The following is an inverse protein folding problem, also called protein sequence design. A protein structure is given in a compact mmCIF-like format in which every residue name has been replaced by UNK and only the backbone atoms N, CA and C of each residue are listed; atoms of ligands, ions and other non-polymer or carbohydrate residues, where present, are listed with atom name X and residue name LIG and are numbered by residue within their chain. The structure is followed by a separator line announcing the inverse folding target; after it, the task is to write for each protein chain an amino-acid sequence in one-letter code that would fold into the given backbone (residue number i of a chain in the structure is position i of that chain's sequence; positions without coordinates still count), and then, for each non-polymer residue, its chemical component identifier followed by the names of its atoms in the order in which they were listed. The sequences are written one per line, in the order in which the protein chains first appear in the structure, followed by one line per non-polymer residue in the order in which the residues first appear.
data_IF_213707740598
#
_entry.id   IF_213707740598
#
_cell.length_a   1.000
_cell.length_b   1.000
_cell.length_c   1.000
_cell.angle_alpha   90.00
_cell.angle_beta   90.00
_cell.angle_gamma   90.00
#
_symmetry.space_group_name_H-M   'P 1'
#
loop_
_entity.id
_entity.type
_entity.pdbx_description
1 polymer ?
#
# COMPACT_ATOMS: atom_id res chain seq x y z
N UNK A 1 14.98 17.14 -10.16
CA UNK A 1 16.59 16.98 -10.07
C UNK A 1 17.15 16.22 -10.33
N UNK A 2 17.85 16.51 -11.38
CA UNK A 2 17.75 15.40 -12.27
C UNK A 2 19.20 14.82 -11.56
N UNK A 3 18.90 13.66 -10.95
CA UNK A 3 19.91 13.43 -10.33
C UNK A 3 21.67 12.95 -11.31
N UNK A 4 22.16 13.10 -11.24
CA UNK A 4 23.15 12.57 -11.76
C UNK A 4 22.76 10.69 -12.25
N UNK A 5 23.23 10.45 -13.74
CA UNK A 5 22.96 9.40 -14.12
C UNK A 5 23.09 8.16 -13.36
N UNK A 6 24.60 8.50 -12.43
CA UNK A 6 25.18 7.58 -11.51
C UNK A 6 23.91 7.33 -10.40
N UNK A 7 23.62 8.23 -10.40
CA UNK A 7 22.64 8.17 -9.42
C UNK A 7 21.26 7.49 -10.44
N UNK A 8 21.14 7.59 -11.35
CA UNK A 8 20.34 7.40 -11.53
C UNK A 8 19.47 6.31 -10.90
N UNK A 9 20.18 5.16 -11.45
CA UNK A 9 19.88 3.81 -10.34
C UNK A 9 18.78 4.18 -9.02
N UNK A 10 19.46 5.67 -8.39
CA UNK A 10 19.10 5.50 -6.87
C UNK A 10 17.60 6.45 -7.34
N UNK A 11 17.67 7.14 -7.90
CA UNK A 11 16.53 8.13 -8.23
C UNK A 11 15.60 7.84 -8.94
N UNK A 12 15.62 7.49 -9.35
CA UNK A 12 14.57 5.79 -8.50
C UNK A 12 13.94 7.23 -7.64
N UNK A 13 14.65 8.01 -6.70
CA UNK A 13 13.72 8.74 -6.45
C UNK A 13 13.66 9.77 -6.99
N UNK A 14 14.05 10.09 -7.69
CA UNK A 14 13.67 10.90 -8.79
C UNK A 14 12.19 11.24 -9.40
N UNK A 15 12.21 10.05 -9.88
CA UNK A 15 10.67 9.95 -10.36
C UNK A 15 9.54 10.12 -9.61
N UNK A 16 10.05 10.00 -8.46
CA UNK A 16 9.27 10.01 -7.36
C UNK A 16 8.29 11.26 -7.48
N UNK A 17 8.44 11.69 -7.35
CA UNK A 17 7.16 12.82 -6.44
C UNK A 17 6.67 13.78 -7.76
N UNK A 18 7.13 14.13 -8.61
CA UNK A 18 6.28 14.33 -9.70
C UNK A 18 6.18 13.91 -10.93
N UNK A 19 6.27 12.68 -11.12
CA UNK A 19 6.43 12.38 -12.48
C UNK A 19 5.37 10.92 -12.78
N UNK A 20 5.48 10.47 -11.52
CA UNK A 20 4.29 8.92 -11.23
C UNK A 20 3.53 9.93 -10.11
N UNK A 21 2.05 10.24 -10.94
CA UNK A 21 0.81 10.20 -9.53
C UNK A 21 0.43 8.73 -8.67
N UNK A 22 0.56 9.06 -7.15
CA UNK A 22 0.13 7.61 -6.51
C UNK A 22 -1.18 7.40 -6.97
N UNK A 23 -2.05 7.81 -7.44
CA UNK A 23 -2.98 7.28 -8.01
C UNK A 23 -3.35 7.01 -9.83
N UNK A 24 -4.20 6.32 -10.55
CA UNK A 24 -4.22 6.93 -11.83
C UNK A 24 -5.42 7.80 -12.18
N UNK A 25 -5.05 8.77 -12.70
CA UNK A 25 -5.79 9.67 -12.61
C UNK A 25 -7.41 9.13 -13.71
N UNK A 26 -6.83 8.33 -14.83
CA UNK A 26 -8.10 7.58 -15.31
C UNK A 26 -8.11 6.42 -15.75
N UNK A 27 -8.95 5.37 -15.94
CA UNK A 27 -8.62 4.27 -16.52
C UNK A 27 -8.08 3.76 -17.51
N UNK A 28 -6.63 2.84 -17.17
CA UNK A 28 -5.57 2.63 -18.01
C UNK A 28 -6.30 1.38 -18.31
N UNK A 29 -5.48 1.22 -19.55
CA UNK A 29 -6.00 -0.47 -19.83
C UNK A 29 -4.47 -1.22 -19.77
N UNK A 30 -4.29 -2.71 -20.16
CA UNK A 30 -3.50 -3.77 -20.05
C UNK A 30 -2.47 -3.33 -21.03
N UNK A 31 -2.53 -3.00 -21.96
CA UNK A 31 -1.71 -2.05 -22.63
C UNK A 31 -0.69 -1.13 -22.21
N UNK A 32 -1.39 -0.66 -21.33
CA UNK A 32 -0.87 0.92 -21.19
C UNK A 32 -0.01 1.03 -19.34
N UNK A 33 -1.03 -0.14 -19.08
CA UNK A 33 -0.07 -1.21 -17.53
C UNK A 33 -0.77 -2.83 -17.14
N UNK A 34 0.00 -3.38 -17.04
CA UNK A 34 0.20 -4.79 -16.80
C UNK A 34 1.50 -5.19 -16.00
N UNK A 35 1.08 -5.34 -14.46
CA UNK A 35 1.46 -5.63 -13.55
C UNK A 35 1.69 -7.35 -13.04
N UNK A 36 3.04 -7.97 -12.86
CA UNK A 36 2.99 -9.25 -11.76
C UNK A 36 2.80 -8.67 -10.48
N UNK A 37 2.22 -8.63 -9.30
CA UNK A 37 2.19 -8.02 -8.39
C UNK A 37 2.59 -9.32 -7.10
N UNK A 38 3.32 -9.18 -6.58
CA UNK A 38 3.75 -10.15 -5.24
C UNK A 38 3.14 -9.41 -3.71
N UNK A 39 2.51 -10.06 -2.84
CA UNK A 39 2.26 -9.31 -1.82
C UNK A 39 1.99 -10.46 -0.45
N UNK A 40 3.08 -10.42 0.33
CA UNK A 40 3.14 -10.75 1.51
C UNK A 40 2.17 -10.47 3.22
N UNK A 41 1.47 -11.89 3.55
CA UNK A 41 0.66 -11.59 4.29
C UNK A 41 1.04 -12.44 5.12
N UNK A 42 1.03 -11.59 6.69
CA UNK A 42 1.13 -11.88 7.93
C UNK A 42 -0.12 -12.63 8.62
N UNK A 43 -0.35 -13.48 10.03
CA UNK A 43 -1.42 -13.96 10.46
C UNK A 43 -2.66 -12.64 10.73
N UNK A 44 -2.00 -11.60 11.10
CA UNK A 44 -2.75 -10.35 11.37
C UNK A 44 -3.22 -9.65 10.07
N UNK A 45 -2.76 -9.81 9.12
CA UNK A 45 -3.27 -9.43 7.87
C UNK A 45 -4.84 -10.01 7.42
N UNK A 46 -4.82 -11.13 7.77
CA UNK A 46 -5.81 -12.20 7.73
C UNK A 46 -7.06 -11.54 8.41
N UNK A 47 -8.18 -10.85 7.44
CA UNK A 47 -9.73 -10.81 8.45
C UNK A 47 -10.52 -12.02 8.14
N UNK A 48 -11.46 -11.51 9.52
CA UNK A 48 -12.84 -12.53 9.27
C UNK A 48 -13.66 -11.55 8.61
N UNK A 49 -13.76 -13.08 7.43
CA UNK A 49 -15.11 -12.20 6.82
C UNK A 49 -16.33 -12.63 7.07
N UNK A 50 -18.11 -12.59 7.64
CA UNK A 50 -18.95 -13.26 7.31
C UNK A 50 -19.71 -13.49 6.15
N UNK A 51 -19.84 -14.56 5.94
CA UNK A 51 -20.36 -14.97 4.60
C UNK A 51 -22.02 -15.50 4.83
N UNK A 52 -22.44 -15.54 3.68
CA UNK A 52 -24.00 -16.66 4.22
C UNK A 52 -24.56 -17.30 2.66
N UNK A 53 -24.61 -18.43 3.03
CA UNK A 53 -25.45 -19.09 1.50
C UNK A 53 -27.06 -18.27 1.00
N UNK A 54 -26.43 -18.48 -0.24
CA UNK A 54 -28.09 -17.79 -0.62
C UNK A 54 -29.18 -18.74 -0.51
N UNK A 55 -30.55 -18.33 -0.10
CA UNK A 55 -31.55 -19.07 -0.54
C UNK A 55 -32.02 -19.84 -1.13
N UNK A 56 -31.94 -18.54 -2.01
CA UNK A 56 -32.70 -19.13 -4.14
C UNK A 56 -31.76 -18.29 -4.44
N UNK A 57 -31.14 -19.61 -5.62
CA UNK A 57 -30.83 -18.22 -6.77
C UNK A 57 -32.20 -17.89 -8.19
N UNK A 58 -31.39 -17.37 -8.83
CA UNK A 58 -32.28 -17.00 -9.95
C UNK A 58 -32.91 -18.12 -10.66
N UNK A 59 -32.27 -18.97 -11.07
CA UNK A 59 -32.77 -20.30 -11.39
C UNK A 59 -33.95 -20.84 -10.71
N UNK A 60 -33.57 -20.97 -9.07
CA UNK A 60 -34.32 -21.72 -8.16
C UNK A 60 -36.20 -20.42 -8.39
N UNK A 61 -35.98 -19.71 -8.63
CA UNK A 61 -37.14 -18.44 -8.70
C UNK A 61 -37.74 -18.83 -10.02
N UNK A 62 -36.89 -18.77 -10.73
CA UNK A 62 -37.68 -18.94 -12.10
C UNK A 62 -38.69 -20.29 -12.41
N UNK A 63 -37.85 -21.62 -11.79
CA UNK A 63 -38.37 -22.98 -11.60
C UNK A 63 -39.38 -23.13 -10.68
N UNK A 64 -39.59 -22.34 -9.52
CA UNK A 64 -40.38 -22.68 -8.61
C UNK A 64 -39.70 -23.85 -7.49
N UNK A 65 -38.47 -23.78 -7.69
CA UNK A 65 -38.02 -24.84 -7.16
C UNK A 65 -37.28 -24.28 -5.73
N UNK A 66 -38.80 -24.48 -4.47
CA UNK A 66 -38.78 -24.21 -3.18
C UNK A 66 -37.12 -25.06 -2.42
N UNK A 67 -36.23 -24.67 -1.82
CA UNK A 67 -35.69 -25.57 -1.20
C UNK A 67 -36.21 -25.72 0.35
N UNK A 68 -36.30 -26.78 0.80
CA UNK A 68 -36.80 -27.48 2.11
C UNK A 68 -35.60 -28.12 3.02
N UNK A 69 -35.33 -27.76 4.42
CA UNK A 69 -34.24 -28.78 4.87
C UNK A 69 -35.01 -30.08 5.50
N UNK A 70 -34.59 -31.06 5.57
CA UNK A 70 -34.90 -32.30 5.83
C UNK A 70 -36.27 -32.45 7.09
N UNK A 71 -36.78 -31.64 7.77
CA UNK A 71 -37.49 -31.23 8.71
C UNK A 71 -38.77 -30.53 7.69
N UNK A 72 -38.84 -30.67 6.90
CA UNK A 72 -39.72 -29.79 5.41
C UNK A 72 -39.67 -28.15 5.83
N UNK A 73 -38.95 -27.79 6.50
CA UNK A 73 -39.01 -26.34 6.86
C UNK A 73 -38.50 -25.52 5.73
N UNK A 74 -38.41 -24.56 5.60
CA UNK A 74 -38.15 -23.62 4.67
C UNK A 74 -36.71 -23.58 4.33
N UNK A 75 -35.57 -23.67 4.09
CA UNK A 75 -34.11 -23.37 3.92
C UNK A 75 -34.12 -22.27 4.44
N UNK A 76 -32.98 -21.80 5.34
CA UNK A 76 -32.51 -20.43 6.10
C UNK A 76 -31.29 -20.22 5.92
N UNK A 77 -30.76 -19.13 4.83
CA UNK A 77 -29.47 -19.15 4.83
C UNK A 77 -28.28 -19.08 6.27
N UNK A 78 -27.33 -20.46 5.97
CA UNK A 78 -26.59 -20.69 6.33
C UNK A 78 -25.49 -19.14 6.90
N UNK A 79 -25.04 -19.17 8.09
CA UNK A 79 -24.17 -17.93 8.33
C UNK A 79 -22.65 -18.51 8.39
N UNK A 80 -21.58 -18.31 7.82
CA UNK A 80 -20.30 -18.80 8.39
C UNK A 80 -19.42 -17.46 8.33
N UNK A 81 -18.37 -18.05 9.39
CA UNK A 81 -17.22 -16.79 9.27
C UNK A 81 -16.08 -17.44 8.48
N UNK A 82 -15.62 -17.00 7.50
CA UNK A 82 -14.45 -17.09 6.69
C UNK A 82 -13.05 -16.59 6.71
N UNK A 83 -11.92 -17.23 6.42
CA UNK A 83 -10.79 -17.00 6.58
C UNK A 83 -10.43 -15.79 5.52
N UNK A 84 -10.19 -14.14 5.55
CA UNK A 84 -10.14 -13.34 3.89
C UNK A 84 -8.66 -12.77 4.06
N UNK A 85 -8.04 -13.16 3.11
CA UNK A 85 -6.26 -12.46 2.52
C UNK A 85 -7.22 -11.50 1.99
N UNK A 86 -6.87 -9.97 2.06
CA UNK A 86 -7.79 -9.02 0.42
C UNK A 86 -6.50 -8.90 -0.30
N UNK A 87 -6.54 -8.94 -1.35
CA UNK A 87 -5.48 -8.33 -2.38
C UNK A 87 -5.54 -6.65 -2.60
N UNK A 88 -4.39 -6.20 -2.86
CA UNK A 88 -4.39 -4.91 -3.14
C UNK A 88 -5.36 -4.10 -3.98
N UNK A 89 -5.99 -5.07 -5.37
CA UNK A 89 -6.61 -4.75 -5.78
C UNK A 89 -8.23 -5.37 -6.07
N UNK A 90 -9.00 -4.88 -6.48
CA UNK A 90 -10.35 -5.67 -7.26
C UNK A 90 -10.19 -6.13 -8.50
N UNK A 91 -10.74 -7.40 -8.84
CA UNK A 91 -11.12 -7.20 -10.25
C UNK A 91 -9.18 -7.63 -11.01
N UNK A 92 -8.83 -8.67 -10.76
CA UNK A 92 -7.59 -9.22 -10.87
C UNK A 92 -7.65 -10.23 -12.08
N UNK A 93 -6.58 -9.91 -12.51
CA UNK A 93 -6.62 -10.86 -14.36
C UNK A 93 -6.71 -12.59 -13.63
N UNK A 94 -8.50 -12.98 -13.90
CA UNK A 94 -8.96 -13.73 -14.15
C UNK A 94 -8.22 -15.26 -14.15
N UNK A 95 -7.74 -14.79 -15.81
CA UNK A 95 -7.05 -15.79 -16.69
C UNK A 95 -5.25 -15.31 -16.53
N UNK A 96 -4.95 -14.90 -15.72
CA UNK A 96 -3.57 -14.99 -14.98
C UNK A 96 -3.21 -15.61 -14.04
N UNK A 97 -1.56 -15.88 -14.00
CA UNK A 97 -0.82 -17.13 -13.59
C UNK A 97 -1.15 -16.27 -12.06
N UNK A 98 -2.00 -17.08 -10.85
CA UNK A 98 -1.60 -16.94 -9.89
C UNK A 98 -0.64 -17.75 -9.04
N UNK A 99 0.19 -17.58 -7.98
CA UNK A 99 1.24 -18.25 -7.57
C UNK A 99 0.88 -17.83 -5.97
N UNK A 100 0.24 -19.16 -5.33
CA UNK A 100 0.28 -19.16 -4.01
C UNK A 100 1.68 -20.24 -3.24
N UNK A 101 2.15 -19.22 -2.18
CA UNK A 101 3.15 -19.53 -0.78
C UNK A 101 2.66 -19.72 0.09
N UNK A 102 2.92 -20.93 0.30
CA UNK A 102 2.33 -21.59 1.86
C UNK A 102 3.82 -20.71 2.84
N UNK A 103 3.31 -21.08 4.50
CA UNK A 103 3.99 -20.60 5.33
C UNK A 103 5.31 -21.52 5.68
N UNK A 104 5.40 -22.92 4.92
CA UNK A 104 6.18 -23.79 4.79
C UNK A 104 7.02 -23.37 3.19
N UNK A 105 7.09 -22.19 2.63
CA UNK A 105 7.56 -21.87 1.71
C UNK A 105 7.49 -22.82 0.45
N UNK A 106 6.23 -23.44 0.21
CA UNK A 106 5.92 -24.03 -1.14
C UNK A 106 4.93 -23.26 -1.89
N UNK A 107 5.23 -23.48 -3.48
CA UNK A 107 4.52 -22.74 -4.18
C UNK A 107 3.65 -23.40 -5.11
N UNK A 108 2.44 -23.16 -5.16
CA UNK A 108 1.39 -23.62 -5.70
C UNK A 108 1.09 -22.94 -7.56
N UNK A 109 1.51 -22.77 -8.60
CA UNK A 109 1.31 -21.93 -10.00
C UNK A 109 -0.36 -22.88 -10.22
N UNK A 110 -1.27 -21.54 -10.19
CA UNK A 110 -2.47 -22.09 -10.74
C UNK A 110 -2.62 -21.32 -11.90
N UNK A 111 -3.52 -21.36 -12.75
CA UNK A 111 -4.40 -20.64 -13.79
C UNK A 111 -5.92 -21.64 -13.63
N UNK A 112 -6.36 -20.72 -14.28
CA UNK A 112 -8.02 -20.67 -14.54
C UNK A 112 -8.69 -21.34 -15.20
N UNK A 113 -9.13 -22.55 -15.63
CA UNK A 113 -9.96 -23.00 -16.74
C UNK A 113 -11.00 -22.54 -17.83
N UNK A 114 -11.29 -22.93 -18.48
CA UNK A 114 -12.29 -22.29 -19.15
C UNK A 114 -13.96 -22.06 -18.41
N UNK A 115 -13.84 -23.66 -18.00
CA UNK A 115 -14.79 -24.13 -17.27
C UNK A 115 -15.11 -23.35 -15.32
N UNK A 116 -14.37 -22.42 -15.67
CA UNK A 116 -14.04 -22.13 -13.67
C UNK A 116 -13.72 -22.83 -13.30
N UNK A 117 -13.07 -23.70 -13.50
CA UNK A 117 -11.71 -24.76 -12.16
C UNK A 117 -10.67 -24.20 -11.94
N UNK A 118 -9.77 -24.49 -11.34
CA UNK A 118 -8.33 -24.59 -10.77
C UNK A 118 -7.78 -25.52 -11.83
N UNK A 119 -6.64 -24.63 -12.54
CA UNK A 119 -5.92 -25.83 -13.18
C UNK A 119 -4.54 -25.51 -12.01
N UNK A 120 -3.76 -26.91 -11.30
CA UNK A 120 -2.85 -26.10 -10.75
C UNK A 120 -1.45 -26.88 -11.42
N UNK A 121 -0.92 -25.81 -12.29
CA UNK A 121 0.20 -26.38 -13.37
C UNK A 121 1.47 -26.63 -12.54
N UNK A 122 2.07 -27.03 -11.25
CA UNK A 122 3.45 -27.21 -11.14
C UNK A 122 2.99 -26.54 -8.96
N UNK A 123 3.47 -27.87 -8.14
CA UNK A 123 3.91 -27.23 -6.87
C UNK A 123 5.46 -27.71 -6.74
N UNK A 124 5.75 -26.81 -5.99
CA UNK A 124 7.73 -26.95 -5.52
C UNK A 124 7.20 -26.49 -3.85
N UNK A 125 8.22 -26.85 -3.65
CA UNK A 125 8.64 -27.12 -2.18
C UNK A 125 9.92 -25.79 -2.08
N UNK A 126 10.39 -25.29 -0.93
CA UNK A 126 11.45 -24.29 -0.71
C UNK A 126 12.36 -24.63 -1.52
N UNK A 127 12.69 -26.08 -1.62
CA UNK A 127 14.15 -26.28 -2.05
C UNK A 127 14.06 -27.23 -3.62
N UNK A 128 12.82 -26.69 -4.14
CA UNK A 128 12.19 -26.16 -5.92
C UNK A 128 11.99 -28.04 -6.24
N UNK A 129 11.54 -29.02 -5.33
CA UNK A 129 11.61 -29.96 -5.70
C UNK A 129 9.70 -30.04 -5.79
N UNK A 130 9.48 -30.98 -7.25
CA UNK A 130 8.31 -30.51 -7.20
C UNK A 130 7.42 -31.60 -6.52
N UNK A 131 6.14 -31.72 -5.66
CA UNK A 131 5.41 -32.43 -4.76
C UNK A 131 4.06 -32.16 -5.38
N UNK A 132 3.61 -33.10 -4.76
CA UNK A 132 1.54 -33.59 -5.14
C UNK A 132 0.94 -32.49 -4.99
N UNK A 133 0.99 -31.81 -3.85
CA UNK A 133 -0.09 -30.93 -3.06
C UNK A 133 0.65 -30.37 -2.51
N UNK A 134 0.05 -28.35 -1.95
CA UNK A 134 0.13 -28.22 -0.87
C UNK A 134 -0.80 -28.80 0.22
N UNK A 135 0.37 -28.69 1.40
CA UNK A 135 -0.21 -29.47 2.62
C UNK A 135 -0.84 -28.12 3.81
N UNK A 136 -2.02 -28.68 4.62
CA UNK A 136 -2.66 -27.64 5.64
C UNK A 136 -2.09 -27.63 6.47
N UNK A 137 -0.65 -28.31 6.44
CA UNK A 137 0.39 -28.53 7.88
C UNK A 137 0.12 -29.83 9.05
N UNK A 138 -0.83 -30.13 8.54
CA UNK A 138 -1.52 -31.42 8.91
C UNK A 138 -0.86 -33.03 8.12
N UNK A 139 -0.66 -32.69 7.02
CA UNK A 139 -0.34 -33.33 5.99
C UNK A 139 -1.25 -34.11 4.85
N UNK A 140 -2.84 -33.24 5.18
CA UNK A 140 -3.81 -33.02 3.88
C UNK A 140 -3.45 -32.35 3.02
N UNK A 141 -4.00 -32.88 1.40
CA UNK A 141 -3.56 -32.05 0.85
C UNK A 141 -4.86 -31.14 0.59
N UNK A 142 -4.49 -29.81 -0.26
CA UNK A 142 -5.02 -28.60 0.40
C UNK A 142 -5.72 -28.16 -1.00
N UNK A 143 -6.51 -28.24 -1.33
CA UNK A 143 -7.26 -28.10 -2.94
C UNK A 143 -7.30 -26.40 -3.09
N UNK A 144 -7.65 -25.89 -4.43
CA UNK A 144 -7.10 -24.89 -4.84
C UNK A 144 -8.30 -24.35 -5.77
N UNK A 145 -9.17 -23.36 -5.43
CA UNK A 145 -10.78 -23.43 -6.54
C UNK A 145 -11.09 -21.71 -6.66
N UNK A 146 -11.50 -21.79 -8.00
CA UNK A 146 -12.24 -20.26 -8.25
C UNK A 146 -13.46 -20.10 -8.10
N UNK A 147 -13.93 -19.16 -7.61
CA UNK A 147 -15.29 -18.45 -7.18
C UNK A 147 -15.39 -17.21 -7.84
N UNK A 148 -16.53 -16.65 -7.98
CA UNK A 148 -17.34 -15.43 -8.26
C UNK A 148 -18.40 -15.15 -7.38
N UNK A 149 -18.72 -16.20 -6.14
CA UNK A 149 -19.42 -15.83 -5.50
C UNK A 149 -18.75 -14.96 -4.20
N UNK A 150 -19.39 -14.09 -3.95
CA UNK A 150 -19.13 -12.87 -2.70
C UNK A 150 -19.39 -13.50 -1.33
N UNK A 151 -20.39 -14.34 -1.24
CA UNK A 151 -20.64 -15.12 -0.04
C UNK A 151 -20.50 -16.95 -0.44
N UNK A 152 -18.96 -17.22 -1.23
CA UNK A 152 -18.44 -18.66 -0.47
C UNK A 152 -18.02 -19.10 0.55
N UNK A 153 -18.20 -20.15 0.86
CA UNK A 153 -17.70 -20.73 1.81
C UNK A 153 -16.56 -21.80 1.59
N UNK A 154 -15.10 -21.41 2.13
CA UNK A 154 -14.04 -22.70 1.35
C UNK A 154 -14.76 -23.98 2.38
N UNK A 155 -13.65 -25.04 1.74
CA UNK A 155 -13.88 -26.26 2.57
C UNK A 155 -12.90 -25.99 3.69
N UNK A 156 -12.66 -27.16 4.48
CA UNK A 156 -11.85 -27.19 5.63
C UNK A 156 -9.86 -27.16 5.26
N UNK A 157 -10.19 -27.52 3.90
CA UNK A 157 -8.96 -27.85 3.52
C UNK A 157 -8.79 -27.15 2.13
N UNK A 158 -9.19 -26.11 1.55
CA UNK A 158 -9.25 -25.75 0.82
C UNK A 158 -9.29 -24.07 0.32
N UNK A 159 -8.35 -23.47 -0.65
CA UNK A 159 -8.13 -22.32 -0.89
C UNK A 159 -8.98 -22.06 -1.89
N UNK A 160 -9.97 -20.85 -1.74
CA UNK A 160 -10.55 -19.94 -2.66
C UNK A 160 -10.26 -18.91 -2.96
N UNK A 161 -10.04 -18.95 -4.60
CA UNK A 161 -9.78 -17.05 -5.12
C UNK A 161 -10.51 -16.84 -5.77
N UNK A 162 -11.15 -15.68 -5.32
CA UNK A 162 -12.03 -14.82 -6.10
C UNK A 162 -11.38 -13.29 -6.90
N UNK A 163 -11.17 -13.72 -7.96
CA UNK A 163 -10.45 -12.69 -8.93
C UNK A 163 -11.31 -11.46 -9.11
N UNK A 164 -12.66 -11.56 -8.79
CA UNK A 164 -13.60 -9.95 -8.98
C UNK A 164 -13.29 -9.50 -7.87
N UNK A 165 -13.58 -9.60 -6.40
CA UNK A 165 -13.36 -9.35 -5.49
C UNK A 165 -11.99 -9.19 -4.71
N UNK A 166 -11.04 -9.61 -5.49
CA UNK A 166 -9.32 -9.12 -5.51
C UNK A 166 -9.13 -10.16 -3.64
N UNK A 167 -9.67 -11.17 -3.43
CA UNK A 167 -9.39 -11.84 -2.28
C UNK A 167 -9.14 -13.19 -2.41
N UNK A 168 -8.46 -13.83 -1.45
CA UNK A 168 -8.05 -15.03 -1.38
C UNK A 168 -9.07 -15.48 0.20
N UNK A 169 -10.44 -16.68 -0.05
CA UNK A 169 -10.66 -17.45 1.15
C UNK A 169 -9.56 -19.05 1.79
N UNK A 170 -9.39 -18.60 2.77
CA UNK A 170 -8.90 -20.00 3.20
C UNK A 170 -10.03 -20.78 4.31
N UNK A 171 -9.66 -22.03 4.23
CA UNK A 171 -10.64 -23.11 4.87
C UNK A 171 -9.87 -23.46 6.36
N UNK A 172 -10.55 -23.52 7.12
CA UNK A 172 -10.64 -23.55 8.72
C UNK A 172 -9.08 -24.23 8.57
N UNK A 173 -9.19 -25.36 8.32
CA UNK A 173 -7.20 -26.55 9.01
C UNK A 173 -6.33 -25.26 8.04
N UNK A 174 -6.30 -24.90 6.73
CA UNK A 174 -5.57 -23.89 6.23
C UNK A 174 -5.01 -22.95 6.69
N UNK A 175 -6.12 -21.93 7.49
CA UNK A 175 -5.82 -20.84 8.55
C UNK A 175 -5.21 -21.32 9.70
N UNK A 176 -5.52 -22.51 10.13
CA UNK A 176 -4.96 -22.77 11.44
C UNK A 176 -3.84 -23.18 11.74
N UNK A 177 -3.16 -24.31 10.15
CA UNK A 177 -2.01 -25.38 10.64
C UNK A 177 -0.96 -24.27 9.58
N UNK A 178 -1.86 -23.71 8.28
CA UNK A 178 -0.38 -23.01 7.77
C UNK A 178 0.33 -21.79 8.55
N UNK A 179 -0.04 -21.10 9.84
CA UNK A 179 0.24 -19.94 10.42
C UNK A 179 1.11 -20.25 11.58
N UNK A 180 1.67 -21.09 11.64
CA UNK A 180 2.54 -21.05 13.48
C UNK A 180 4.00 -20.22 12.43
N UNK A 181 4.68 -19.85 12.14
CA UNK A 181 5.57 -19.31 12.06
C UNK A 181 5.95 -18.33 10.84
N UNK A 182 5.16 -18.43 9.76
CA UNK A 182 5.40 -17.35 8.28
C UNK A 182 4.84 -16.88 7.54
N UNK A 183 5.09 -15.63 6.91
CA UNK A 183 4.14 -14.89 5.93
C UNK A 183 3.60 -15.99 4.62
N UNK A 184 2.20 -15.74 4.47
CA UNK A 184 1.39 -16.38 3.22
C UNK A 184 1.59 -15.34 1.94
N UNK A 185 2.07 -15.95 1.09
CA UNK A 185 2.14 -14.75 -0.17
C UNK A 185 1.44 -15.21 -1.21
N UNK A 186 0.92 -14.30 -2.26
CA UNK A 186 0.28 -14.91 -2.97
C UNK A 186 0.59 -13.47 -4.61
N UNK A 187 1.24 -14.11 -5.45
CA UNK A 187 1.29 -13.36 -6.64
C UNK A 187 0.34 -13.40 -8.05
N UNK A 188 0.30 -12.49 -8.25
CA UNK A 188 -1.05 -12.38 -9.27
C UNK A 188 -0.72 -11.11 -10.03
N UNK A 189 -1.43 -11.07 -11.14
CA UNK A 189 -1.66 -10.46 -12.42
C UNK A 189 -2.64 -9.52 -12.31
N UNK A 190 -1.99 -8.53 -12.59
CA UNK A 190 -3.27 -7.38 -12.62
C UNK A 190 -2.90 -6.01 -13.95
N UNK A 191 -4.16 -6.03 -14.66
CA UNK A 191 -4.25 -5.07 -15.95
C UNK A 191 -5.20 -4.43 -15.24
N UNK A 192 -5.54 -3.34 -16.20
CA UNK A 192 -7.34 -2.37 -16.59
C UNK A 192 -7.62 -1.94 -15.21
N UNK A 193 -6.41 -1.06 -14.51
CA UNK A 193 -6.06 -0.43 -13.73
C UNK A 193 -7.53 0.49 -13.84
N UNK A 194 -8.22 0.96 -12.65
CA UNK A 194 -9.21 2.01 -12.87
C UNK A 194 -8.49 3.08 -12.12
N UNK A 195 -9.60 4.42 -12.39
CA UNK A 195 -9.45 5.78 -11.70
C UNK A 195 -9.14 5.49 -10.24
N UNK A 196 -8.29 5.95 -9.82
CA UNK A 196 -8.38 5.98 -8.44
C UNK A 196 -7.97 4.74 -7.74
N UNK A 197 -7.32 3.90 -8.66
CA UNK A 197 -6.43 2.65 -8.36
C UNK A 197 -4.95 3.02 -8.03
N UNK A 198 -4.34 2.50 -7.42
CA UNK A 198 -2.71 3.11 -6.69
C UNK A 198 -1.86 2.47 -7.70
N UNK A 199 -0.60 3.31 -8.00
CA UNK A 199 -0.06 2.96 -8.74
C UNK A 199 1.27 1.23 -7.94
N UNK A 200 1.22 0.02 -8.43
CA UNK A 200 1.36 -0.69 -7.86
C UNK A 200 3.54 -0.78 -7.05
N UNK A 201 3.72 0.03 -8.54
CA UNK A 201 5.53 0.34 -7.84
C UNK A 201 5.66 0.65 -6.47
N UNK A 202 5.07 1.54 -6.11
CA UNK A 202 4.85 2.50 -4.83
C UNK A 202 4.73 1.43 -3.40
N UNK A 203 3.36 0.43 -3.85
CA UNK A 203 3.52 -0.42 -2.71
C UNK A 203 3.74 -1.71 -2.72
N UNK A 204 3.83 -2.25 -3.43
CA UNK A 204 4.08 -3.80 -3.65
C UNK A 204 5.54 -3.77 -4.72
N UNK A 205 6.43 -5.27 -4.29
CA UNK A 205 7.36 -5.60 -4.95
C UNK A 205 6.27 -6.02 -6.65
N UNK A 206 6.72 -5.68 -7.74
CA UNK A 206 6.35 -6.19 -8.73
C UNK A 206 7.27 -5.96 -10.20
N UNK A 207 6.64 -6.90 -10.88
CA UNK A 207 6.87 -7.14 -12.46
C UNK A 207 6.11 -5.57 -13.55
N UNK A 208 6.58 -4.98 -14.12
CA UNK A 208 5.72 -4.65 -15.37
C UNK A 208 5.93 -5.58 -16.50
N UNK A 209 4.94 -5.79 -16.54
CA UNK A 209 4.63 -6.79 -18.26
C UNK A 209 4.80 -6.29 -19.19
N UNK A 210 4.82 -5.33 -19.69
CA UNK A 210 5.06 -4.55 -20.83
C UNK A 210 6.45 -4.49 -21.17
N UNK A 211 6.98 -3.87 -19.55
CA UNK A 211 8.73 -2.72 -19.97
C UNK A 211 9.68 -4.41 -19.64
N UNK A 212 8.97 -5.33 -18.65
CA UNK A 212 10.01 -6.22 -18.28
C UNK A 212 10.90 -5.85 -16.88
N UNK A 213 10.27 -4.19 -16.56
CA UNK A 213 11.27 -3.95 -15.31
C UNK A 213 10.41 -4.65 -14.11
N UNK A 214 11.38 -5.13 -12.96
CA UNK A 214 11.32 -5.31 -11.56
C UNK A 214 11.18 -3.77 -10.84
N UNK A 215 10.35 -4.08 -10.03
CA UNK A 215 10.36 -3.08 -9.24
C UNK A 215 10.18 -3.98 -7.48
N UNK A 216 11.33 -3.73 -6.65
CA UNK A 216 11.43 -4.25 -5.24
C UNK A 216 10.93 -2.93 -4.39
N UNK A 217 10.05 -3.18 -3.72
CA UNK A 217 9.90 -2.14 -2.58
C UNK A 217 10.83 -2.85 -1.56
N UNK A 218 11.32 -0.92 -1.15
CA UNK A 218 12.22 -0.82 -0.20
C UNK A 218 11.98 0.48 0.45
N UNK A 219 11.59 0.60 1.95
CA UNK A 219 11.25 1.55 3.05
C UNK A 219 13.12 2.09 3.11
N UNK A 220 13.15 2.41 2.34
CA UNK A 220 14.28 3.55 2.47
C UNK A 220 14.41 4.97 2.46
N UNK A 221 14.98 5.32 3.80
CA UNK A 221 14.81 6.96 4.25
C UNK A 221 15.82 7.48 3.86
N UNK A 222 15.70 8.71 2.94
CA UNK A 222 16.59 9.75 2.72
C UNK A 222 17.14 10.28 3.27
N UNK A 223 17.79 10.30 3.72
CA UNK A 223 18.55 11.11 5.05
C UNK A 223 19.74 12.23 4.44
N UNK A 224 19.72 13.22 4.79
CA UNK A 224 20.58 14.32 4.45
C UNK A 224 21.32 14.86 5.83
N UNK A 225 22.57 15.04 6.01
CA UNK A 225 23.52 15.91 6.82
C UNK A 225 22.91 17.19 6.55
N UNK A 226 22.27 17.73 7.90
CA UNK A 226 21.97 19.26 7.87
C UNK A 226 23.34 20.15 8.88
N UNK A 227 23.81 19.34 9.72
CA UNK A 227 24.88 19.37 10.41
C UNK A 227 25.72 18.05 10.85
N UNK A 228 27.00 18.77 11.45
CA UNK A 228 27.97 17.42 12.02
C UNK A 228 27.71 16.70 13.03
N UNK A 229 26.38 16.65 13.52
CA UNK A 229 25.47 15.44 14.57
C UNK A 229 24.38 15.44 14.36
N UNK A 230 23.65 16.02 13.07
CA UNK A 230 22.10 15.80 12.90
C UNK A 230 21.94 15.49 11.43
N UNK A 231 21.29 13.85 11.33
CA UNK A 231 21.01 14.11 10.15
C UNK A 231 19.23 14.19 9.92
N UNK A 232 18.39 14.91 8.79
CA UNK A 232 17.16 14.76 8.44
C UNK A 232 16.77 13.93 7.65
N UNK A 233 15.20 13.21 7.93
CA UNK A 233 14.70 12.08 6.76
C UNK A 233 14.04 13.49 5.92
N UNK A 234 14.23 13.20 4.88
CA UNK A 234 13.30 14.39 3.80
C UNK A 234 12.49 13.80 2.77
N UNK A 235 12.66 12.66 3.01
CA UNK A 235 11.13 11.69 2.24
C UNK A 235 10.00 11.00 3.06
N UNK A 236 9.45 10.81 2.47
CA UNK A 236 7.66 10.14 3.15
C UNK A 236 7.43 9.40 1.78
N UNK A 237 7.11 7.79 2.05
CA UNK A 237 6.93 6.73 1.37
C UNK A 237 5.29 7.20 1.28
N UNK A 238 4.76 6.89 -0.07
CA UNK A 238 3.52 6.14 -0.49
C UNK A 238 2.52 5.98 1.03
N UNK A 239 3.02 4.76 1.17
CA UNK A 239 2.65 3.80 2.51
C UNK A 239 2.05 4.37 3.75
N UNK A 240 3.11 5.02 4.09
CA UNK A 240 3.67 5.81 5.27
C UNK A 240 2.49 7.24 5.34
N UNK A 241 1.74 7.37 4.31
CA UNK A 241 0.85 8.77 4.39
C UNK A 241 -0.71 8.31 4.14
N UNK A 242 -0.40 7.03 2.73
CA UNK A 242 -1.74 6.74 2.67
C UNK A 242 -2.06 5.40 2.74
N UNK A 243 -2.85 4.28 2.82
CA UNK A 243 -2.99 3.35 3.14
C UNK A 243 -4.01 2.61 1.57
N UNK A 244 -3.46 1.51 1.08
CA UNK A 244 -4.54 1.12 -0.09
C UNK A 244 -5.38 0.42 -0.69
N UNK A 245 -5.89 -0.19 1.27
CA UNK A 245 -6.89 -0.57 2.21
C UNK A 245 -8.13 0.09 1.76
N UNK A 246 -8.07 1.46 1.69
CA UNK A 246 -8.98 2.82 1.83
C UNK A 246 -10.00 2.62 0.76
N UNK A 247 -9.52 2.22 -1.04
CA UNK A 247 -10.26 1.77 -2.10
C UNK A 247 -10.50 0.53 -1.74
N UNK A 248 -9.99 -0.45 -1.21
CA UNK A 248 -10.81 -2.10 -0.81
C UNK A 248 -11.55 -1.77 0.04
N UNK A 249 -11.93 -0.75 1.05
CA UNK A 249 -12.71 -1.51 1.89
C UNK A 249 -14.06 -0.12 1.29
N UNK A 250 -13.87 0.83 0.60
CA UNK A 250 -14.85 1.39 -1.00
C UNK A 250 -15.12 -0.25 -1.69
N UNK A 251 -14.30 -0.79 -1.77
CA UNK A 251 -15.24 -1.62 -2.39
C UNK A 251 -15.95 -3.28 -1.76
N UNK A 252 -15.46 -3.16 -0.51
CA UNK A 252 -15.99 -3.97 0.38
C UNK A 252 -17.88 -3.70 0.98
N UNK A 253 -18.01 -2.01 0.32
CA UNK A 253 -19.14 -1.40 1.28
C UNK A 253 -19.84 -1.48 -0.23
N UNK A 254 -19.23 -0.60 -1.06
CA UNK A 254 -20.41 -1.57 -2.46
C UNK A 254 -20.63 -2.75 -2.81
N UNK A 255 -19.78 -4.12 -2.33
CA UNK A 255 -20.40 -5.41 -2.49
C UNK A 255 -21.76 -5.24 -1.90
N UNK A 256 -21.74 -5.29 -0.26
CA UNK A 256 -22.49 -5.43 0.48
C UNK A 256 -24.09 -4.43 0.13
N UNK A 257 -23.76 -3.06 -0.67
CA UNK A 257 -25.01 -2.48 -0.68
C UNK A 257 -25.75 -3.48 -2.19
N UNK A 258 -24.22 -3.69 -3.52
CA UNK A 258 -25.15 -4.44 -4.41
C UNK A 258 -26.07 -5.84 -4.00
N UNK A 259 -25.37 -6.26 -3.28
CA UNK A 259 -25.51 -7.87 -2.91
C UNK A 259 -27.26 -7.53 -2.41
N UNK A 260 -27.46 -6.57 -1.49
CA UNK A 260 -29.04 -6.14 -0.49
C UNK A 260 -29.91 -5.40 -1.82
N UNK A 261 -29.34 -5.14 -3.06
CA UNK A 261 -30.49 -4.86 -3.92
C UNK A 261 -30.59 -5.84 -5.09
N UNK A 262 -29.38 -6.58 -4.95
CA UNK A 262 -29.82 -8.05 -5.93
C UNK A 262 -30.82 -8.74 -4.96
N UNK A 263 -30.78 -9.03 -3.65
CA UNK A 263 -31.63 -9.87 -3.18
C UNK A 263 -33.44 -8.96 -3.26
N UNK A 264 -33.31 -8.19 -2.82
CA UNK A 264 -34.59 -6.99 -3.07
C UNK A 264 -35.03 -7.15 -4.17
N UNK A 265 -34.54 -7.15 -5.66
CA UNK A 265 -34.61 -7.39 -6.96
C UNK A 265 -35.11 -8.84 -6.87
N UNK A 266 -34.67 -9.48 -6.50
CA UNK A 266 -35.23 -11.22 -6.67
C UNK A 266 -36.78 -11.22 -5.73
N UNK A 267 -36.29 -10.41 -4.61
CA UNK A 267 -37.89 -10.72 -3.58
C UNK A 267 -38.88 -9.52 -5.14
N UNK A 268 -38.67 -8.73 -5.58
CA UNK A 268 -39.74 -8.20 -6.33
C UNK A 268 -39.88 -8.74 -7.55
N UNK A 269 -38.96 -9.45 -8.10
CA UNK A 269 -39.27 -10.24 -9.02
C UNK A 269 -40.89 -11.64 -8.34
N UNK A 270 -40.16 -11.86 -7.60
CA UNK A 270 -41.43 -13.32 -6.92
C UNK A 270 -42.62 -12.31 -6.56
N UNK A 271 -42.77 -11.17 -5.92
CA UNK A 271 -43.53 -10.75 -5.79
C UNK A 271 -44.75 -10.07 -7.09
N UNK A 272 -44.05 -9.72 -7.83
CA UNK A 272 -44.37 -9.56 -9.47
C UNK A 272 -45.21 -11.00 -9.67
N UNK A 273 -44.46 -12.02 -9.93
CA UNK A 273 -45.01 -13.58 -10.09
C UNK A 273 -46.39 -13.68 -9.81
N UNK A 274 -46.49 -13.33 -7.90
CA UNK A 274 -47.37 -13.45 -7.25
C UNK A 274 -48.70 -12.91 -7.49
N UNK A 275 -48.15 -11.79 -8.08
CA UNK A 275 -49.71 -10.95 -8.77
C UNK A 275 -50.35 -11.59 -10.07
N UNK A 276 -49.63 -12.31 -10.35
CA UNK A 276 -49.98 -13.45 -12.13
C UNK A 276 -51.67 -13.93 -11.79
N UNK A 277 -52.44 -13.94 -12.35
CA UNK A 277 -53.35 -14.66 -12.31
C UNK A 277 -53.11 -16.65 -12.34
N UNK A 278 -52.28 -16.76 -12.88
CA UNK A 278 -51.51 -18.22 -13.43
C UNK A 278 -51.58 -18.71 -11.53
N UNK A 279 -50.99 -17.97 -10.96
CA UNK A 279 -50.67 -18.71 -9.38
C UNK A 279 -51.88 -18.36 -8.75
N UNK A 280 -52.75 -17.67 -8.93
CA UNK A 280 -53.80 -17.32 -8.09
C UNK A 280 -54.33 -18.64 -7.46
N UNK A 281 -54.44 -18.93 -6.42
CA UNK A 281 -55.23 -20.04 -5.97
C UNK A 281 -54.37 -21.28 -5.90
N UNK A 282 -53.58 -21.60 -6.68
CA UNK A 282 -52.28 -22.85 -6.97
C UNK A 282 -51.88 -22.84 -5.77
N UNK A 283 -51.22 -23.98 -5.72
CA UNK A 283 -50.15 -24.69 -5.26
C UNK A 283 -48.52 -23.98 -5.28
N UNK A 284 -48.73 -23.37 -6.72
CA UNK A 284 -47.28 -22.24 -7.28
C UNK A 284 -47.05 -21.05 -6.22
N UNK A 285 -48.50 -20.49 -5.84
CA UNK A 285 -48.33 -19.09 -5.21
C UNK A 285 -47.73 -19.55 -3.62
N UNK A 286 -48.14 -20.70 -3.12
CA UNK A 286 -47.61 -21.86 -1.76
C UNK A 286 -45.89 -21.58 -1.88
N UNK A 287 -45.96 -21.84 -2.84
CA UNK A 287 -44.21 -22.25 -3.01
C UNK A 287 -43.66 -20.52 -3.12
N UNK A 288 -44.32 -19.70 -3.89
CA UNK A 288 -43.73 -18.11 -3.87
C UNK A 288 -43.45 -17.25 -2.54
N UNK A 289 -44.71 -18.10 -1.98
CA UNK A 289 -45.01 -17.38 -0.34
C UNK A 289 -44.07 -18.06 0.54
N UNK A 290 -43.70 -19.40 -0.06
CA UNK A 290 -42.32 -20.02 1.03
C UNK A 290 -40.86 -19.23 0.42
N UNK A 291 -41.11 -19.34 -0.98
CA UNK A 291 -39.52 -18.73 -1.43
C UNK A 291 -39.70 -16.90 -0.75
N UNK A 292 -40.52 -16.44 -0.40
CA UNK A 292 -40.52 -14.42 -0.07
C UNK A 292 -39.80 -14.78 1.20
N UNK A 293 -40.81 -16.05 2.09
CA UNK A 293 -40.34 -16.13 3.68
C UNK A 293 -38.11 -16.23 3.56
N UNK A 294 -38.39 -16.78 2.52
CA UNK A 294 -36.34 -17.28 2.48
C UNK A 294 -35.62 -15.78 2.30
N UNK A 295 -36.43 -15.64 1.11
CA UNK A 295 -35.29 -14.19 0.72
C UNK A 295 -35.43 -12.63 1.35
N UNK A 296 -36.80 -12.52 2.54
CA UNK A 296 -36.96 -11.59 3.71
C UNK A 296 -35.73 -12.15 4.46
N UNK A 297 -35.59 -13.40 4.66
CA UNK A 297 -34.15 -13.64 5.90
C UNK A 297 -32.88 -13.21 5.70
N UNK A 298 -33.07 -13.62 3.73
CA UNK A 298 -31.77 -13.39 3.18
C UNK A 298 -31.71 -12.40 3.26
N UNK A 299 -32.32 -11.05 2.75
CA UNK A 299 -32.39 -9.49 3.17
C UNK A 299 -32.24 -9.02 4.17
N UNK A 300 -32.64 -9.62 5.45
CA UNK A 300 -31.86 -9.01 6.57
C UNK A 300 -30.80 -9.09 7.05
N UNK A 301 -30.44 -10.55 7.05
CA UNK A 301 -28.59 -10.93 6.84
C UNK A 301 -27.69 -9.52 6.20
N UNK A 302 -28.51 -10.06 4.72
CA UNK A 302 -27.67 -8.40 4.35
C UNK A 302 -27.52 -7.11 4.54
N UNK A 303 -28.97 -6.87 4.60
CA UNK A 303 -29.16 -5.81 5.39
C UNK A 303 -27.57 -5.49 6.69
N UNK A 304 -27.71 -6.18 7.24
CA UNK A 304 -26.75 -6.62 8.71
C UNK A 304 -25.65 -6.21 8.18
N UNK A 305 -25.24 -7.34 7.23
CA UNK A 305 -23.93 -7.07 6.52
C UNK A 305 -23.37 -5.84 6.40
N UNK A 306 -24.23 -5.18 5.41
CA UNK A 306 -24.35 -3.41 4.78
C UNK A 306 -23.75 -2.62 6.22
N UNK A 307 -25.14 -3.00 7.39
CA UNK A 307 -25.07 -1.79 7.88
C UNK A 307 -23.17 -2.14 8.44
N UNK A 308 -22.65 -3.68 9.03
CA UNK A 308 -21.01 -3.57 9.25
C UNK A 308 -20.41 -3.14 8.80
N UNK A 309 -20.47 -3.09 7.57
CA UNK A 309 -19.60 -3.09 6.15
C UNK A 309 -19.33 -1.54 6.56
N UNK A 310 -20.39 -0.45 6.63
CA UNK A 310 -20.25 1.08 6.94
C UNK A 310 -19.63 0.89 8.40
N UNK A 311 -20.17 0.23 9.08
CA UNK A 311 -19.45 1.02 9.89
C UNK A 311 -18.02 0.55 10.40
N UNK A 312 -17.98 -0.32 9.91
CA UNK A 312 -15.86 -1.10 9.61
C UNK A 312 -15.53 0.43 9.03
N UNK A 313 -16.11 0.60 7.73
CA UNK A 313 -15.34 1.43 6.88
C UNK A 313 -15.22 2.93 7.41
N UNK A 314 -16.61 3.57 8.01
CA UNK A 314 -16.14 4.71 9.02
C UNK A 314 -15.09 4.50 9.82
N UNK A 315 -15.42 4.00 10.65
CA UNK A 315 -13.53 3.24 11.18
C UNK A 315 -12.52 3.22 11.04
N UNK A 316 -12.62 2.33 9.70
CA UNK A 316 -10.99 2.29 9.10
C UNK A 316 -10.94 3.93 8.30
N UNK A 317 -12.01 4.92 7.67
CA UNK A 317 -11.64 6.03 6.95
C UNK A 317 -11.34 7.30 8.57
N UNK A 318 -11.16 7.07 9.62
CA UNK A 318 -10.98 7.77 10.92
C UNK A 318 -9.39 7.36 10.79
N UNK A 319 -8.93 6.26 10.82
CA UNK A 319 -7.55 5.73 11.01
C UNK A 319 -6.71 5.95 9.96
N UNK A 320 -7.51 6.20 8.52
CA UNK A 320 -6.42 6.61 7.35
C UNK A 320 -6.55 7.86 7.11
N UNK A 321 -7.55 9.13 7.55
CA UNK A 321 -7.46 10.38 8.13
C UNK A 321 -6.19 10.83 9.20
N UNK A 322 -6.16 10.26 10.49
CA UNK A 322 -5.21 9.90 10.79
C UNK A 322 -3.70 9.82 10.94
N UNK A 323 -3.61 8.70 10.04
CA UNK A 323 -2.14 8.43 9.09
C UNK A 323 -1.94 9.30 8.49
N UNK A 324 -3.01 10.39 7.52
CA UNK A 324 -2.50 11.57 6.80
C UNK A 324 -2.28 12.52 7.27
N UNK A 325 -2.93 12.87 8.08
CA UNK A 325 -2.62 14.11 9.79
C UNK A 325 -1.29 13.69 10.33
N UNK A 326 -0.97 13.03 10.46
CA UNK A 326 0.25 12.31 11.14
C UNK A 326 1.47 12.53 10.06
N UNK A 327 1.48 12.20 8.53
CA UNK A 327 2.22 12.45 8.08
C UNK A 327 2.33 13.73 7.77
N UNK A 328 1.19 14.63 7.31
CA UNK A 328 1.54 16.30 7.66
C UNK A 328 2.12 16.68 9.04
N UNK A 329 1.61 16.31 9.82
CA UNK A 329 2.18 16.68 10.83
C UNK A 329 4.02 16.19 10.67
N UNK A 330 4.34 15.21 11.02
CA UNK A 330 5.97 15.40 10.60
C UNK A 330 6.34 16.18 9.36
N UNK A 331 5.95 16.33 8.34
CA UNK A 331 6.86 17.03 7.24
C UNK A 331 6.44 18.08 7.89
N UNK A 332 5.39 18.37 8.24
CA UNK A 332 5.60 20.12 8.77
C UNK A 332 6.78 20.24 10.33
N UNK A 333 6.91 18.80 10.84
CA UNK A 333 7.77 19.62 11.73
C UNK A 333 9.61 19.20 11.11
N UNK A 334 9.29 18.53 10.34
CA UNK A 334 10.70 18.45 9.15
C UNK A 334 11.27 19.67 8.56
N UNK A 335 9.97 20.68 8.14
CA UNK A 335 10.47 21.78 7.78
C UNK A 335 10.61 22.92 8.69
N UNK A 336 9.83 23.02 10.27
CA UNK A 336 10.28 23.64 10.76
C UNK A 336 11.74 23.79 11.41
N UNK A 337 12.39 22.28 11.60
CA UNK A 337 13.83 21.62 11.91
C UNK A 337 14.68 22.55 10.55
N UNK A 338 14.42 22.10 9.65
CA UNK A 338 15.22 22.74 8.63
C UNK A 338 15.00 24.73 8.61
N UNK A 339 14.40 25.09 9.08
CA UNK A 339 14.46 26.77 9.31
C UNK A 339 15.03 26.96 10.25
N UNK A 340 14.61 26.54 11.11
CA UNK A 340 15.74 26.08 12.51
C UNK A 340 17.41 26.33 12.60
N UNK A 341 17.42 24.95 11.94
CA UNK A 341 18.90 25.08 11.29
C UNK A 341 19.50 25.94 10.33
N UNK A 342 18.93 26.11 9.16
CA UNK A 342 18.80 27.64 8.51
C UNK A 342 19.48 28.77 9.27
N UNK A 343 18.61 29.16 10.07
CA UNK A 343 18.62 30.39 10.98
C UNK A 343 19.97 30.20 11.95
N UNK A 344 20.26 29.09 12.53
CA UNK A 344 21.67 29.45 13.22
C UNK A 344 22.22 29.31 12.43
N UNK A 345 22.45 28.48 11.23
CA UNK A 345 23.94 28.25 10.47
C UNK A 345 24.16 29.69 9.93
N UNK A 346 23.12 30.41 9.62
CA UNK A 346 22.79 31.84 9.04
C UNK A 346 24.15 32.86 10.20
N UNK A 347 23.23 32.75 11.14
CA UNK A 347 23.95 33.10 12.74
C UNK A 347 25.40 33.03 12.88
N UNK A 348 25.45 31.68 12.53
CA UNK A 348 26.48 31.63 12.99
C UNK A 348 27.95 31.89 11.59
N UNK A 349 27.51 31.75 10.85
CA UNK A 349 28.26 32.16 9.30
C UNK A 349 28.42 33.67 9.57
N UNK A 350 27.43 34.27 9.99
CA UNK A 350 27.87 36.18 10.63
C UNK A 350 28.66 36.04 11.57
N UNK A 351 28.56 35.38 12.72
CA UNK A 351 29.43 35.34 13.55
C UNK A 351 30.89 35.18 13.04
N UNK A 352 31.10 33.75 12.49
CA UNK A 352 32.12 33.56 11.79
C UNK A 352 33.04 34.50 10.63
N UNK A 353 32.60 35.26 10.62
CA UNK A 353 32.84 36.30 9.56
C UNK A 353 32.90 37.84 10.06
N UNK A 354 32.28 37.97 11.34
CA UNK A 354 32.60 38.96 12.66
C UNK A 354 34.08 38.71 13.26
N UNK A 355 34.24 37.40 13.48
CA UNK A 355 35.23 36.85 14.04
C UNK A 355 36.67 37.31 12.86
N UNK A 356 36.36 36.70 12.17
CA UNK A 356 37.39 36.84 11.00
C UNK A 356 37.70 38.33 10.90
N UNK A 357 36.67 38.79 10.50
CA UNK A 357 37.07 40.04 10.01
C UNK A 357 38.08 41.53 11.09
N UNK A 358 37.63 40.82 12.58
CA UNK A 358 38.71 41.05 13.97
C UNK A 358 40.20 40.93 14.11
N UNK A 359 39.95 39.49 13.37
CA UNK A 359 41.38 38.75 13.31
C UNK A 359 42.36 39.45 11.87
N UNK A 360 41.46 39.25 10.75
CA UNK A 360 42.26 39.84 10.01
C UNK A 360 42.32 40.90 9.55
N UNK A 361 41.37 42.14 10.11
CA UNK A 361 41.06 43.12 9.53
C UNK A 361 41.92 44.03 10.05
N UNK A 362 43.31 44.73 9.44
CA UNK A 362 43.87 45.73 10.01
C UNK A 362 43.10 47.38 10.43
N UNK A 363 43.21 47.77 12.16
CA UNK A 363 42.85 49.26 12.10
C UNK A 363 43.84 49.89 11.31
N UNK A 364 43.36 50.40 10.49
CA UNK A 364 44.39 51.07 9.84
C UNK A 364 44.63 52.59 10.19
N UNK A 365 43.78 53.19 11.39
CA UNK A 365 44.36 54.14 11.99
C UNK A 365 45.30 53.78 12.75
N UNK A 366 45.90 52.65 13.36
CA UNK A 366 46.88 52.25 14.44
C UNK A 366 47.87 51.84 13.59
N UNK A 367 47.52 51.43 12.45
CA UNK A 367 48.58 51.25 11.33
C UNK A 367 49.26 52.24 10.63
N UNK A 368 48.68 53.07 10.07
CA UNK A 368 49.45 54.37 10.01
C UNK A 368 49.82 55.32 11.19
N UNK A 369 49.76 55.10 12.09
CA UNK A 369 49.92 55.58 13.64
C UNK A 369 51.15 55.07 13.58
N UNK A 370 51.52 53.44 13.54
CA UNK A 370 52.69 53.00 13.50
C UNK A 370 53.51 52.85 12.69
N UNK A 371 53.23 52.99 11.50
CA UNK A 371 54.20 53.49 10.46
C UNK A 371 54.63 54.83 9.99
N UNK A 372 53.72 56.15 10.89
CA UNK A 372 54.50 57.22 11.31
C UNK A 372 55.50 57.00 11.84
N UNK A 373 54.87 56.90 13.09
CA UNK A 373 56.32 56.17 13.71
C UNK A 373 57.82 55.88 13.71
N UNK A 374 57.42 54.67 12.94
CA UNK A 374 58.51 54.55 12.19
C UNK A 374 59.32 55.01 11.47
N UNK A 375 58.58 55.76 10.76
CA UNK A 375 58.98 56.64 9.42
C UNK A 375 60.17 57.96 10.49
N UNK A 376 59.83 58.56 11.23
CA UNK A 376 60.23 59.66 11.89
C UNK A 376 61.22 58.88 12.88
N UNK A 377 61.18 57.40 12.92
CA UNK A 377 62.46 57.07 14.03
C UNK A 377 63.53 56.94 12.96
N UNK A 378 62.90 56.01 11.99
CA UNK A 378 64.13 55.94 10.72
C UNK A 378 64.68 57.66 10.26
N UNK A 379 63.85 58.18 9.80
CA UNK A 379 64.45 59.71 9.38
C UNK A 379 65.77 59.81 10.56
N UNK A 380 65.00 59.98 12.32
CA UNK A 380 65.55 60.56 13.07
C UNK A 380 67.08 59.83 13.19
N UNK A 381 67.26 58.27 12.86
CA UNK A 381 68.37 57.63 13.00
C UNK A 381 69.40 57.99 11.93
N UNK A 382 68.98 58.59 10.43
CA UNK A 382 69.35 58.65 9.55
C UNK A 382 70.14 59.96 9.61
N UNK A 383 69.41 60.63 10.40
CA UNK A 383 70.19 62.05 10.88
C UNK A 383 71.15 62.34 11.56
N UNK A 384 70.57 61.55 12.73
CA UNK A 384 71.79 60.99 13.88
C UNK A 384 73.08 60.34 13.12
N UNK A 385 73.13 59.41 12.12
CA UNK A 385 74.22 58.85 11.59
C UNK A 385 74.60 60.05 10.72
N UNK A 386 74.14 60.84 10.17
CA UNK A 386 74.87 61.66 8.94
C UNK A 386 75.34 62.50 10.37
N UNK A 387 74.88 62.52 11.20
CA UNK A 387 75.88 64.05 11.93
C UNK A 387 77.02 62.77 12.74
N UNK A 388 77.49 61.92 13.05
CA UNK A 388 78.06 61.01 13.32
C UNK A 388 78.96 60.83 12.34
N UNK A 389 78.78 60.65 10.97
CA UNK A 389 79.76 60.62 9.89
C UNK A 389 80.65 62.12 9.33
N UNK A 390 79.79 63.43 9.75
CA UNK A 390 80.29 64.58 9.49
C UNK A 390 81.01 64.88 10.74
N UNK A 391 80.93 64.52 12.21
CA UNK A 391 81.79 64.49 13.36
C UNK A 391 83.21 63.48 12.98
N UNK A 392 83.15 62.35 12.40
CA UNK A 392 84.15 61.49 12.45
C UNK A 392 85.18 62.25 10.97
N UNK A 393 84.52 62.90 9.89
CA UNK A 393 85.21 63.04 9.22
C UNK A 393 86.16 64.60 9.15
N UNK A 394 85.38 65.80 10.21
CA UNK A 394 85.70 66.50 10.46
C UNK A 394 87.30 66.39 11.73
N UNK A 395 87.11 65.33 12.21
CA UNK A 395 88.20 64.67 13.32
C UNK A 395 89.62 64.15 12.43
N UNK A 396 88.76 63.85 11.34
CA UNK A 396 90.05 63.70 10.47
C UNK A 396 91.12 64.29 9.55
N UNK A 397 90.63 65.51 9.30
CA UNK A 397 91.12 66.50 8.42
C UNK A 397 91.60 67.37 9.60
N UNK A 398 91.23 67.54 10.77
CA UNK A 398 92.29 68.56 11.44
C UNK A 398 93.22 68.03 12.09
#
# INVERSE_FOLDING_TARGET
MQGDVDYAGRYVFTGFATDRPLTYPSDVKAAEADYTITQSFDRESISEKKVYTNAYTNEDIINLNVKKDTDGKIVTPNVATVHRIQLGYSEVDADGTFKITDASGNVATVTKNDDGTANVTGIVNANGETIDSLDDGSGNPVSITFTTDSNYIPGDDEIAINSQLGEVLLGENVYNNTYTNNSFSVQYEKSNFKKGDVDPTMYFTCVDNVTGISYVKKSEDIEYNVNFTQKLKVNTQADESFDIYLGRNVDDIMAAVQNTIDIENQISKVESMKKEEKYAGTDDQKKLDDMLEGLNKQKNLAKDQMTKAFEKGIGQMQEYQEKISNAKADVGNRIQRLDLTKTRLTEQKTNFKSLKSQNEDIDLEEVVVNYTAAQLVYNAALSAASKVVQQTLLDFIG
#
